data_IF_688060939895
#
_entry.id   IF_688060939895
#
_cell.length_a   1.000
_cell.length_b   1.000
_cell.length_c   1.000
_cell.angle_alpha   90.00
_cell.angle_beta   90.00
_cell.angle_gamma   90.00
#
_symmetry.space_group_name_H-M   'P 1'
#
loop_
_entity.id
_entity.type
_entity.pdbx_description
1 polymer ?
#
# COMPACT_ATOMS: atom_id res chain seq x y z
N UNK A 1 -13.45 -14.17 -27.64
CA UNK A 1 -13.27 -13.18 -26.71
C UNK A 1 -13.12 -13.81 -24.85
N UNK A 2 -12.20 -14.01 -24.81
CA UNK A 2 -12.04 -14.46 -23.14
C UNK A 2 -11.03 -13.62 -22.67
N UNK A 3 -10.14 -13.07 -23.19
CA UNK A 3 -8.69 -12.15 -22.78
C UNK A 3 -9.21 -11.00 -21.24
N UNK A 4 -9.73 -9.98 -21.89
CA UNK A 4 -10.22 -9.03 -20.83
C UNK A 4 -10.50 -9.04 -19.42
N UNK A 5 -11.29 -10.66 -19.59
CA UNK A 5 -12.02 -11.12 -18.13
C UNK A 5 -10.67 -11.18 -17.09
N UNK A 6 -9.62 -12.08 -17.87
CA UNK A 6 -8.60 -13.01 -17.08
C UNK A 6 -7.67 -11.75 -16.89
N UNK A 7 -7.20 -10.27 -17.96
CA UNK A 7 -6.41 -9.58 -17.42
C UNK A 7 -6.93 -8.59 -16.01
N UNK A 8 -8.32 -8.31 -16.27
CA UNK A 8 -9.24 -8.37 -14.95
C UNK A 8 -9.05 -8.51 -13.26
N UNK A 9 -8.68 -10.09 -13.59
CA UNK A 9 -8.95 -10.87 -12.37
C UNK A 9 -7.41 -10.49 -11.83
N UNK A 10 -6.47 -10.92 -12.86
CA UNK A 10 -4.75 -10.63 -12.90
C UNK A 10 -4.78 -9.14 -12.31
N UNK A 11 -5.25 -8.30 -12.96
CA UNK A 11 -5.09 -6.99 -12.33
C UNK A 11 -5.31 -6.39 -10.50
N UNK A 12 -6.76 -6.91 -10.45
CA UNK A 12 -7.25 -7.13 -8.91
C UNK A 12 -6.86 -7.57 -8.12
N UNK A 13 -5.81 -9.30 -8.60
CA UNK A 13 -4.98 -9.77 -7.68
C UNK A 13 -3.90 -9.42 -7.17
N UNK A 14 -3.09 -8.49 -8.37
CA UNK A 14 -1.92 -7.91 -8.27
C UNK A 14 -2.24 -6.33 -7.31
N UNK A 15 -3.12 -5.53 -7.41
CA UNK A 15 -3.77 -4.44 -6.47
C UNK A 15 -3.65 -5.30 -5.00
N UNK A 16 -4.22 -6.38 -4.85
CA UNK A 16 -4.88 -6.63 -3.67
C UNK A 16 -2.95 -7.39 -3.34
N UNK A 17 -2.18 -7.83 -3.57
CA UNK A 17 -1.28 -8.29 -3.14
C UNK A 17 -0.63 -6.71 -2.94
N UNK A 18 -0.50 -5.90 -3.49
CA UNK A 18 0.33 -4.40 -3.32
C UNK A 18 -0.09 -3.70 -1.88
N UNK A 19 -1.72 -3.96 -2.36
CA UNK A 19 -2.21 -3.51 -0.51
C UNK A 19 -1.65 -4.35 0.49
N UNK A 20 -1.54 -5.43 0.55
CA UNK A 20 -1.03 -6.52 1.99
C UNK A 20 0.52 -6.12 1.85
N UNK A 21 1.42 -5.85 0.50
CA UNK A 21 2.46 -5.58 0.52
C UNK A 21 2.82 -4.42 1.40
N UNK A 22 1.87 -2.87 0.97
CA UNK A 22 1.77 -1.76 2.25
C UNK A 22 1.51 -1.69 3.44
N UNK A 23 0.56 -2.84 3.82
CA UNK A 23 0.34 -2.90 5.06
C UNK A 23 1.63 -3.52 5.58
N UNK A 24 2.05 -4.30 5.38
CA UNK A 24 3.49 -4.67 6.38
C UNK A 24 4.85 -4.04 5.46
N UNK A 25 5.23 -2.91 5.02
CA UNK A 25 5.80 -2.11 5.02
C UNK A 25 5.59 -0.80 5.99
N UNK A 26 4.34 -0.31 6.11
CA UNK A 26 3.59 0.66 7.42
C UNK A 26 3.93 0.07 8.55
N UNK A 27 3.65 -1.30 9.33
CA UNK A 27 4.42 -2.45 10.30
C UNK A 27 5.51 -1.64 10.35
N UNK A 28 6.78 -2.20 9.53
CA UNK A 28 7.90 -2.24 9.76
C UNK A 28 8.35 -0.18 9.70
N UNK A 29 7.69 0.64 8.89
CA UNK A 29 7.85 1.66 9.70
C UNK A 29 7.28 1.98 10.79
N UNK A 30 6.07 1.61 11.71
CA UNK A 30 6.02 2.06 12.76
C UNK A 30 6.61 1.25 13.91
N UNK A 31 7.51 0.56 13.37
CA UNK A 31 9.06 -0.07 14.23
C UNK A 31 9.54 0.64 13.98
N UNK A 32 10.70 1.53 12.85
CA UNK A 32 11.35 1.98 12.82
C UNK A 32 10.97 3.59 13.19
N UNK A 33 9.75 3.95 13.30
CA UNK A 33 9.45 5.16 14.22
C UNK A 33 9.48 4.79 15.41
N UNK A 34 9.14 3.57 16.33
CA UNK A 34 9.47 3.62 17.86
C UNK A 34 10.65 3.95 18.08
N UNK A 35 11.83 3.35 17.24
CA UNK A 35 13.08 2.64 17.24
C UNK A 35 14.07 4.44 16.98
N UNK A 36 13.50 4.98 16.47
CA UNK A 36 14.42 6.30 16.03
C UNK A 36 14.58 7.14 16.99
N UNK A 37 15.94 7.61 17.38
CA UNK A 37 16.67 7.84 18.75
C UNK A 37 16.33 9.36 18.24
N UNK A 38 16.25 10.00 17.09
CA UNK A 38 16.19 11.35 17.10
C UNK A 38 14.45 11.74 16.90
N UNK A 39 13.75 13.15 17.49
CA UNK A 39 12.48 13.49 16.69
C UNK A 39 12.80 13.74 15.32
N UNK A 40 13.65 14.28 15.00
CA UNK A 40 13.89 14.51 13.37
C UNK A 40 13.64 13.29 12.53
N UNK A 41 14.66 12.28 13.06
CA UNK A 41 14.43 10.44 12.02
C UNK A 41 12.80 10.23 12.64
N UNK A 42 12.44 10.04 13.57
CA UNK A 42 11.00 10.03 13.85
C UNK A 42 9.83 10.51 12.84
N UNK A 43 9.89 11.79 13.19
CA UNK A 43 8.87 12.79 12.00
C UNK A 43 9.30 11.77 10.77
N UNK A 44 10.03 11.51 9.66
CA UNK A 44 10.58 11.83 8.73
C UNK A 44 10.56 9.97 8.41
N UNK A 45 10.66 8.94 9.39
CA UNK A 45 9.62 7.93 9.02
C UNK A 45 8.26 7.91 9.33
N UNK A 46 7.43 8.45 9.96
CA UNK A 46 5.79 8.96 10.19
C UNK A 46 5.66 9.44 8.57
N UNK A 47 6.36 10.36 8.34
CA UNK A 47 6.01 10.97 6.80
C UNK A 47 5.98 10.08 5.34
N UNK A 48 7.12 8.83 6.18
CA UNK A 48 7.17 8.00 4.86
C UNK A 48 6.03 6.34 4.94
N UNK A 49 5.38 6.64 6.58
CA UNK A 49 4.27 6.04 6.98
C UNK A 49 3.36 6.32 6.38
N UNK A 50 2.83 7.39 6.10
CA UNK A 50 1.34 8.39 5.87
C UNK A 50 1.70 8.14 4.20
N UNK A 51 2.81 7.95 3.14
CA UNK A 51 2.99 8.13 2.07
C UNK A 51 2.61 6.33 1.47
N UNK A 52 3.06 5.71 2.32
CA UNK A 52 2.71 4.53 2.23
C UNK A 52 1.07 3.58 2.39
N UNK A 53 0.46 4.60 3.37
CA UNK A 53 -0.74 4.37 3.37
C UNK A 53 -1.39 4.97 2.47
N UNK A 54 -1.33 6.20 2.12
CA UNK A 54 -1.57 6.80 0.83
C UNK A 54 -1.86 6.21 -0.04
N UNK A 55 -0.74 5.59 -0.84
CA UNK A 55 0.04 4.43 -2.21
C UNK A 55 -1.11 3.05 -1.93
N UNK A 56 -1.45 2.69 -0.35
CA UNK A 56 -2.52 1.92 -0.22
C UNK A 56 -3.78 2.03 -0.60
N UNK A 57 -4.34 3.37 -0.44
CA UNK A 57 -5.63 3.89 -0.79
C UNK A 57 -5.91 4.01 -2.04
N UNK A 58 -4.58 4.02 -2.58
CA UNK A 58 -5.26 4.53 -4.41
C UNK A 58 -5.41 3.03 -4.86
N UNK A 59 -4.46 2.16 -4.63
CA UNK A 59 -4.81 0.76 -5.08
C UNK A 59 -6.41 0.40 -4.47
N UNK A 60 -6.74 0.61 -3.38
CA UNK A 60 -7.71 0.23 -3.17
C UNK A 60 -8.95 1.20 -3.76
N UNK A 61 -8.75 2.13 -4.11
CA UNK A 61 -9.34 3.32 -5.30
C UNK A 61 -9.62 2.27 -6.53
N UNK A 62 -8.76 2.12 -7.04
CA UNK A 62 -8.60 0.98 -8.28
C UNK A 62 -9.08 -0.51 -8.20
N UNK A 63 -8.63 -0.87 -7.43
CA UNK A 63 -10.03 -1.97 -6.74
C UNK A 63 -10.84 -2.17 -6.79
N UNK A 64 -11.71 -0.77 -6.35
CA UNK A 64 -13.20 -0.36 -6.33
C UNK A 64 -13.53 -0.33 -7.97
N UNK A 65 -12.82 0.54 -8.38
CA UNK A 65 -13.63 1.45 -9.98
C UNK A 65 -13.06 0.02 -10.84
N UNK A 66 -12.73 -0.81 -10.78
CA UNK A 66 -12.22 -2.29 -11.62
C UNK A 66 -13.62 -3.24 -11.48
N UNK A 67 -14.11 -3.41 -10.08
CA UNK A 67 -15.07 -3.93 -9.62
C UNK A 67 -16.69 -3.95 -10.02
N UNK A 68 -16.57 -2.31 -10.84
CA UNK A 68 -17.85 -2.16 -11.46
C UNK A 68 -18.38 -2.93 -12.96
#
# INVERSE_FOLDING_TARGET
>A
MGYAWADAEDDALFLWHEMQRCEEIARQLEELEHEAPTAALREEVRRMRQQVEDIRRLFFAQLSLEGR
#
